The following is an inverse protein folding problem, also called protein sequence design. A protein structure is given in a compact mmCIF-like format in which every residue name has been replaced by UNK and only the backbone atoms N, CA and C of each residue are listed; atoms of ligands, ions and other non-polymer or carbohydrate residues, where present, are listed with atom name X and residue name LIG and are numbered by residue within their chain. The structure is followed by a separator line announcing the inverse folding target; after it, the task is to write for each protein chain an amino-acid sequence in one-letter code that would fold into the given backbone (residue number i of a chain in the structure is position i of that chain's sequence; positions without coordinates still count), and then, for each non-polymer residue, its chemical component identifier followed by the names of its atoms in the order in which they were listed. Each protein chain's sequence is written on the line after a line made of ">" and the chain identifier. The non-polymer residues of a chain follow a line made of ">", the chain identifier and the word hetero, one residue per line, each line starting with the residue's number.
data_IF_455892657219
#
_entry.id   IF_455892657219
#
_cell.length_a   1.000
_cell.length_b   1.000
_cell.length_c   1.000
_cell.angle_alpha   90.00
_cell.angle_beta   90.00
_cell.angle_gamma   90.00
#
_symmetry.space_group_name_H-M   'P 1'
#
loop_
_entity.id
_entity.type
_entity.pdbx_description
1 polymer ?
#
# COMPACT_ATOMS: atom_id res chain seq x y z
N UNK A 1 -45.78 7.50 -49.56
CA UNK A 1 -45.46 6.42 -49.70
C UNK A 1 -43.42 7.30 -49.12
N UNK A 2 -43.02 7.08 -48.47
CA UNK A 2 -42.43 5.97 -47.37
C UNK A 2 -42.04 6.23 -46.21
N UNK A 3 -42.21 5.50 -45.59
CA UNK A 3 -41.15 4.99 -44.45
C UNK A 3 -39.58 4.50 -44.79
N UNK A 4 -38.87 5.31 -43.79
CA UNK A 4 -37.85 4.24 -43.51
C UNK A 4 -37.08 4.74 -42.48
N UNK A 5 -37.30 4.63 -41.37
CA UNK A 5 -36.56 4.81 -39.76
C UNK A 5 -34.79 4.53 -40.77
N UNK A 6 -33.76 5.12 -39.55
CA UNK A 6 -32.91 4.59 -38.99
C UNK A 6 -32.12 5.67 -38.11
N UNK A 7 -32.40 4.74 -36.87
CA UNK A 7 -31.94 5.20 -35.11
C UNK A 7 -30.90 5.56 -35.06
N UNK A 8 -30.21 6.87 -34.91
CA UNK A 8 -28.45 6.21 -35.49
C UNK A 8 -28.45 7.12 -33.77
N UNK A 9 -28.51 6.10 -32.29
CA UNK A 9 -27.68 6.65 -31.34
C UNK A 9 -26.17 6.66 -31.31
N UNK A 10 -25.84 7.37 -30.85
CA UNK A 10 -24.28 7.79 -30.41
C UNK A 10 -24.06 8.53 -29.38
N UNK A 11 -23.00 8.62 -28.62
CA UNK A 11 -22.55 9.51 -27.83
C UNK A 11 -23.29 9.54 -26.57
N UNK A 12 -22.90 9.18 -25.30
CA UNK A 12 -21.81 9.26 -24.49
C UNK A 12 -21.89 8.51 -23.67
N UNK A 13 -20.46 7.75 -23.74
CA UNK A 13 -20.63 6.90 -22.20
C UNK A 13 -19.65 8.13 -21.41
N UNK A 14 -20.85 8.59 -20.39
CA UNK A 14 -20.42 9.62 -19.72
C UNK A 14 -18.77 9.10 -19.15
N UNK A 15 -17.30 9.81 -19.30
CA UNK A 15 -16.48 9.15 -18.92
C UNK A 15 -16.40 9.24 -17.01
N UNK A 16 -16.09 8.12 -16.66
CA UNK A 16 -15.53 7.87 -15.31
C UNK A 16 -14.30 9.03 -15.51
N UNK A 17 -14.00 9.95 -14.75
CA UNK A 17 -12.87 11.17 -14.21
C UNK A 17 -12.88 10.34 -12.94
N UNK A 18 -11.87 9.86 -13.13
CA UNK A 18 -10.70 8.75 -12.26
C UNK A 18 -9.43 9.85 -11.87
N UNK A 19 -10.32 11.01 -11.75
CA UNK A 19 -9.23 12.27 -11.19
C UNK A 19 -8.34 11.00 -9.71
N UNK A 20 -7.71 10.02 -9.88
CA UNK A 20 -7.26 9.42 -9.19
C UNK A 20 -5.77 10.73 -8.02
N UNK A 21 -6.18 11.75 -7.73
CA UNK A 21 -5.40 12.29 -6.77
C UNK A 21 -4.37 11.16 -6.36
N UNK A 22 -3.05 11.45 -6.60
CA UNK A 22 -1.79 10.48 -6.30
C UNK A 22 -1.27 10.84 -5.40
N UNK A 23 -1.99 10.49 -4.33
CA UNK A 23 -1.38 10.69 -2.47
C UNK A 23 0.12 10.89 -2.57
N UNK A 24 0.39 12.08 -2.45
CA UNK A 24 1.78 13.03 -2.39
C UNK A 24 2.36 12.49 -1.09
N UNK A 25 3.12 10.94 -1.21
CA UNK A 25 3.54 10.77 -0.09
C UNK A 25 5.07 11.97 0.15
N UNK A 26 5.09 12.13 1.80
CA UNK A 26 5.68 13.19 1.77
C UNK A 26 7.21 12.45 2.10
N UNK A 27 8.27 13.14 2.27
CA UNK A 27 9.29 12.51 2.55
C UNK A 27 9.80 11.61 3.68
N UNK A 28 9.29 11.98 4.65
CA UNK A 28 9.42 11.58 6.17
C UNK A 28 8.57 10.35 6.29
N UNK A 29 7.18 10.38 5.56
CA UNK A 29 6.63 9.35 5.35
C UNK A 29 7.22 7.84 4.43
N UNK A 30 8.07 8.21 3.60
CA UNK A 30 8.96 7.25 2.58
C UNK A 30 10.28 7.29 3.50
N UNK A 31 11.12 7.85 4.42
CA UNK A 31 11.79 7.22 5.29
C UNK A 31 11.12 6.56 6.41
N UNK A 32 10.12 6.86 6.99
CA UNK A 32 9.20 6.00 7.75
C UNK A 32 9.05 4.45 7.38
N UNK A 33 9.12 4.87 6.10
CA UNK A 33 8.99 3.04 5.23
C UNK A 33 9.92 2.30 5.10
N UNK A 34 11.26 3.08 4.93
CA UNK A 34 12.60 2.59 4.62
C UNK A 34 13.48 2.10 6.01
N UNK A 35 12.62 2.65 7.05
CA UNK A 35 13.46 2.37 8.61
C UNK A 35 12.67 1.18 8.68
N UNK A 36 11.75 1.06 8.81
CA UNK A 36 10.42 0.07 9.17
C UNK A 36 11.13 -1.14 8.39
N UNK A 37 11.70 -1.14 6.66
CA UNK A 37 12.27 -2.46 6.25
C UNK A 37 13.39 -2.74 6.34
N UNK A 38 13.78 -1.53 6.98
CA UNK A 38 15.19 -1.79 7.85
C UNK A 38 15.36 -2.64 8.62
N UNK A 39 14.27 -2.39 9.95
CA UNK A 39 14.39 -2.91 11.66
C UNK A 39 13.54 -4.45 10.54
N UNK A 40 12.99 -4.58 9.83
CA UNK A 40 12.17 -5.90 9.76
C UNK A 40 13.26 -7.04 9.03
N UNK A 41 13.88 -6.25 8.58
CA UNK A 41 15.53 -7.14 7.56
C UNK A 41 16.41 -7.13 8.86
N UNK A 42 16.74 -6.55 9.68
CA UNK A 42 17.67 -6.71 10.92
C UNK A 42 17.23 -7.54 11.93
N UNK A 43 15.41 -7.50 12.33
CA UNK A 43 15.14 -8.89 13.09
C UNK A 43 15.10 -10.11 12.39
N UNK A 44 14.91 -10.13 11.15
CA UNK A 44 14.93 -11.75 10.25
C UNK A 44 16.34 -12.43 10.56
N UNK A 45 17.11 -11.22 10.76
CA UNK A 45 18.83 -11.51 10.47
C UNK A 45 18.85 -12.58 12.26
N UNK A 46 18.19 -11.61 13.27
CA UNK A 46 18.28 -12.14 14.63
C UNK A 46 17.61 -13.32 15.03
N UNK A 47 16.58 -13.47 14.09
CA UNK A 47 15.72 -14.51 14.73
C UNK A 47 16.97 -15.46 13.90
N UNK A 48 16.97 -15.64 12.57
CA UNK A 48 17.91 -16.91 11.94
C UNK A 48 19.20 -17.50 12.74
N UNK A 49 19.34 -16.31 13.58
CA UNK A 49 21.35 -16.39 13.85
C UNK A 49 20.35 -16.91 15.62
N UNK A 50 19.13 -16.94 15.51
CA UNK A 50 18.69 -17.81 16.89
C UNK A 50 19.19 -16.75 18.37
N UNK A 51 19.26 -15.31 18.13
CA UNK A 51 19.70 -14.44 19.02
C UNK A 51 18.44 -14.10 19.80
N UNK A 52 17.02 -13.95 19.23
CA UNK A 52 15.91 -13.55 19.50
C UNK A 52 14.92 -15.02 18.88
N UNK A 53 13.83 -15.17 20.06
CA UNK A 53 12.36 -16.35 20.05
C UNK A 53 11.65 -15.42 18.44
N UNK A 54 11.00 -16.71 17.87
CA UNK A 54 9.65 -15.92 17.43
C UNK A 54 8.81 -15.77 18.05
N UNK A 55 8.68 -15.38 19.35
CA UNK A 55 7.99 -14.64 19.79
C UNK A 55 7.95 -13.39 20.60
N UNK A 56 9.59 -12.97 20.28
CA UNK A 56 10.27 -11.97 20.33
C UNK A 56 10.03 -11.40 19.61
N UNK A 57 10.15 -12.04 18.26
CA UNK A 57 10.18 -11.12 16.58
C UNK A 57 8.84 -10.81 16.87
N UNK A 58 7.79 -11.49 16.98
CA UNK A 58 6.76 -11.14 16.85
C UNK A 58 6.07 -9.62 17.52
N UNK A 59 6.63 -9.78 19.00
CA UNK A 59 6.35 -8.50 19.96
C UNK A 59 6.98 -7.78 19.54
N UNK A 60 8.40 -7.66 19.16
CA UNK A 60 9.49 -6.57 18.28
C UNK A 60 8.76 -5.66 16.64
N UNK A 61 7.91 -7.29 16.10
CA UNK A 61 7.61 -6.26 14.75
C UNK A 61 6.41 -5.52 15.30
N UNK A 62 5.62 -5.84 16.05
CA UNK A 62 4.28 -5.34 16.65
C UNK A 62 4.80 -3.96 16.57
N UNK A 63 5.73 -3.74 17.94
CA UNK A 63 6.29 -2.39 18.25
C UNK A 63 7.41 -1.47 17.25
N UNK A 64 7.61 -1.90 16.24
CA UNK A 64 8.08 -1.61 15.06
C UNK A 64 7.08 -0.98 14.09
N UNK A 65 6.03 -1.41 13.86
CA UNK A 65 4.95 -0.87 12.99
C UNK A 65 4.25 0.45 13.91
N UNK A 66 4.09 0.22 15.10
CA UNK A 66 3.75 1.50 15.92
C UNK A 66 4.94 2.94 15.67
N UNK A 67 5.95 1.95 16.80
CA UNK A 67 7.37 3.49 16.35
C UNK A 67 7.20 3.84 14.89
N UNK A 68 7.46 3.16 14.08
CA UNK A 68 7.34 3.50 12.44
C UNK A 68 6.52 4.70 11.67
N UNK A 69 5.27 3.75 12.28
CA UNK A 69 4.32 4.35 11.79
C UNK A 69 3.89 4.22 10.55
N UNK A 70 4.40 3.24 9.63
CA UNK A 70 4.72 2.83 8.44
C UNK A 70 2.89 2.55 7.32
N UNK A 71 2.87 3.60 6.28
CA UNK A 71 1.51 3.63 5.40
C UNK A 71 1.13 2.01 4.88
N UNK A 72 2.26 1.45 4.73
CA UNK A 72 1.96 0.28 4.02
C UNK A 72 2.06 -0.99 4.88
N UNK A 73 2.11 -0.87 6.52
CA UNK A 73 2.34 -1.87 7.43
C UNK A 73 1.69 -2.92 7.40
N UNK A 74 0.17 -2.21 7.21
CA UNK A 74 -1.67 -3.08 6.68
C UNK A 74 -1.25 -4.21 6.17
N UNK A 75 -0.02 -3.85 4.63
CA UNK A 75 -0.24 -4.95 3.82
C UNK A 75 0.73 -5.71 3.67
N UNK A 76 1.84 -5.11 4.73
CA UNK A 76 2.77 -6.46 5.19
C UNK A 76 2.55 -7.05 5.86
N UNK A 77 1.02 -7.63 6.57
CA UNK A 77 1.03 -8.57 7.28
C UNK A 77 1.48 -10.12 7.17
#
# INVERSE_FOLDING_TARGET
>A
MSHTDNKKTTKMVEGINTKSEAKKISQEQLQREYDYILAQKMLKSMLENRLITEDEFHKITLLNRKTFSPSLAELMA
#
